data_IF_311244771743
#
_entry.id   IF_311244771743
#
_cell.length_a   1.000
_cell.length_b   1.000
_cell.length_c   1.000
_cell.angle_alpha   90.00
_cell.angle_beta   90.00
_cell.angle_gamma   90.00
#
_symmetry.space_group_name_H-M   'P 1'
#
loop_
_entity.id
_entity.type
_entity.pdbx_description
1 polymer ?
#
# COMPACT_ATOMS: atom_id res chain seq x y z
N UNK A 1 -32.46 22.85 -13.01
CA UNK A 1 -32.69 21.81 -11.83
C UNK A 1 -31.26 21.29 -11.31
N UNK A 2 -30.90 22.38 -10.55
CA UNK A 2 -29.91 22.11 -9.90
C UNK A 2 -29.75 21.16 -8.90
N UNK A 3 -28.87 19.82 -9.24
CA UNK A 3 -28.43 18.94 -8.01
C UNK A 3 -27.71 19.61 -6.78
N UNK A 4 -28.30 19.75 -6.28
CA UNK A 4 -27.88 20.09 -4.51
C UNK A 4 -27.98 18.51 -3.79
N UNK A 5 -26.94 18.53 -2.91
CA UNK A 5 -26.65 17.83 -2.29
C UNK A 5 -27.93 16.59 -1.90
N UNK A 6 -27.60 15.44 -1.44
CA UNK A 6 -28.92 14.73 -0.66
C UNK A 6 -29.34 15.33 0.23
N UNK A 7 -29.50 16.31 0.74
CA UNK A 7 -30.43 17.34 1.76
C UNK A 7 -31.65 16.64 2.49
N UNK A 8 -32.00 15.31 1.32
CA UNK A 8 -33.01 14.47 1.80
C UNK A 8 -32.76 13.36 2.55
N UNK A 9 -31.47 13.10 3.04
CA UNK A 9 -30.55 12.14 3.24
C UNK A 9 -30.37 12.39 5.16
N UNK A 10 -31.13 11.31 5.95
CA UNK A 10 -30.94 11.84 7.48
C UNK A 10 -29.72 10.94 7.71
N UNK A 11 -28.82 11.89 8.10
CA UNK A 11 -27.55 11.59 8.53
C UNK A 11 -27.28 10.72 10.08
N UNK A 12 -28.70 10.89 11.00
CA UNK A 12 -28.64 10.88 12.27
C UNK A 12 -28.26 9.12 12.63
N UNK A 13 -29.21 8.07 11.69
CA UNK A 13 -29.09 7.07 12.29
C UNK A 13 -27.73 6.10 11.69
N UNK A 14 -26.97 6.71 10.09
CA UNK A 14 -25.86 6.66 10.44
C UNK A 14 -24.52 6.77 11.04
N UNK A 15 -24.81 8.13 11.75
CA UNK A 15 -23.80 8.22 12.26
C UNK A 15 -23.54 7.63 14.00
N UNK A 16 -24.62 6.61 14.33
CA UNK A 16 -24.84 6.33 15.52
C UNK A 16 -24.35 4.32 15.18
N UNK A 17 -23.92 4.36 13.88
CA UNK A 17 -23.10 3.34 13.41
C UNK A 17 -22.12 3.20 12.94
N UNK A 18 -21.50 4.61 12.85
CA UNK A 18 -20.10 5.01 12.61
C UNK A 18 -19.23 5.54 13.76
N UNK A 19 -19.73 5.57 15.05
CA UNK A 19 -19.52 6.37 15.73
C UNK A 19 -18.67 7.92 15.97
N UNK A 20 -19.03 9.00 16.86
CA UNK A 20 -19.30 10.57 17.05
C UNK A 20 -17.79 10.09 16.71
N UNK A 21 -16.97 9.16 17.57
CA UNK A 21 -15.01 9.58 17.90
C UNK A 21 -14.60 9.43 17.00
N UNK A 22 -15.48 8.63 15.65
CA UNK A 22 -14.51 7.99 14.80
C UNK A 22 -14.76 9.12 13.69
N UNK A 23 -15.82 10.03 13.34
CA UNK A 23 -16.59 10.78 12.67
C UNK A 23 -15.90 12.73 13.40
N UNK A 24 -15.62 12.43 14.25
CA UNK A 24 -14.55 13.77 14.86
C UNK A 24 -13.34 14.07 14.25
N UNK A 25 -12.54 12.87 13.90
CA UNK A 25 -11.73 12.59 13.41
C UNK A 25 -10.88 13.79 12.31
N UNK A 26 -12.22 14.05 11.47
CA UNK A 26 -12.60 14.37 9.75
C UNK A 26 -12.64 15.94 10.20
N UNK A 27 -13.12 16.37 11.77
CA UNK A 27 -12.86 17.91 12.11
C UNK A 27 -11.50 18.63 11.25
N UNK A 28 -10.30 18.21 11.21
CA UNK A 28 -9.46 18.63 11.49
C UNK A 28 -9.12 18.96 9.46
N UNK A 29 -10.73 18.90 8.42
CA UNK A 29 -10.85 19.46 7.31
C UNK A 29 -11.42 20.66 7.13
N UNK A 30 -11.72 21.18 8.18
CA UNK A 30 -12.68 22.33 8.15
C UNK A 30 -12.26 22.84 9.55
N UNK A 31 -12.35 24.42 9.07
CA UNK A 31 -12.41 25.48 9.63
C UNK A 31 -12.84 25.87 11.06
N UNK A 32 -14.50 25.67 10.77
CA UNK A 32 -15.37 25.66 11.20
C UNK A 32 -16.56 24.08 11.52
N UNK A 33 -17.49 24.61 12.78
CA UNK A 33 -17.82 23.27 12.88
C UNK A 33 -18.45 22.82 11.60
N UNK A 34 -18.21 21.58 11.21
CA UNK A 34 -18.76 20.65 10.15
C UNK A 34 -19.88 20.58 10.36
N UNK A 35 -20.97 20.29 9.44
CA UNK A 35 -22.10 20.06 9.43
C UNK A 35 -21.88 18.18 9.38
N UNK A 36 -22.80 17.51 9.81
CA UNK A 36 -22.86 16.12 9.36
C UNK A 36 -22.39 15.63 8.44
N UNK A 37 -23.16 16.04 6.83
CA UNK A 37 -23.05 16.20 6.07
C UNK A 37 -21.58 16.21 5.63
N UNK A 38 -21.09 17.03 5.82
CA UNK A 38 -19.54 17.56 5.53
C UNK A 38 -18.37 16.41 6.23
N UNK A 39 -18.85 15.68 7.63
CA UNK A 39 -18.10 15.02 8.06
C UNK A 39 -18.10 13.43 7.17
N UNK A 40 -19.57 13.20 7.19
CA UNK A 40 -19.88 12.14 5.89
C UNK A 40 -19.01 11.98 4.75
N UNK A 41 -19.60 13.53 4.35
CA UNK A 41 -18.32 13.31 2.85
C UNK A 41 -16.72 13.67 2.77
N UNK A 42 -16.33 13.86 3.65
CA UNK A 42 -14.99 13.42 4.42
C UNK A 42 -14.74 12.36 4.50
N UNK A 43 -15.30 11.54 5.62
CA UNK A 43 -15.29 10.37 5.68
C UNK A 43 -15.50 9.25 4.08
N UNK A 44 -16.52 9.61 3.43
CA UNK A 44 -16.51 8.89 2.14
C UNK A 44 -15.23 9.25 1.50
N UNK A 45 -14.42 10.54 1.11
CA UNK A 45 -13.45 10.84 0.23
C UNK A 45 -12.09 10.08 1.10
N UNK A 46 -12.14 9.69 1.97
CA UNK A 46 -11.25 8.87 2.71
C UNK A 46 -11.09 7.73 2.56
N UNK A 47 -12.14 6.89 2.55
CA UNK A 47 -12.69 5.40 2.20
C UNK A 47 -11.86 5.35 0.33
N UNK A 48 -12.33 6.63 -0.70
CA UNK A 48 -11.38 6.70 -1.59
C UNK A 48 -10.13 6.37 -1.71
N UNK A 49 -9.89 7.78 -0.93
CA UNK A 49 -8.23 7.86 -0.94
C UNK A 49 -7.19 7.04 -0.69
N UNK A 50 -7.92 5.85 0.90
CA UNK A 50 -7.31 4.94 1.07
C UNK A 50 -7.53 3.70 -0.39
N UNK A 51 -8.35 3.41 -0.80
CA UNK A 51 -8.35 2.87 -2.06
C UNK A 51 -7.58 2.69 -2.90
N UNK A 52 -7.08 3.98 -3.39
CA UNK A 52 -6.01 4.60 -4.25
C UNK A 52 -4.92 4.68 -3.46
N UNK A 53 -4.58 4.24 -2.58
CA UNK A 53 -3.25 3.82 -1.84
C UNK A 53 -2.81 2.32 -1.51
N UNK A 54 -3.36 1.00 -2.13
CA UNK A 54 -3.78 -0.21 -1.98
C UNK A 54 -2.71 -0.48 -3.31
N UNK A 55 -2.97 -0.21 -4.43
CA UNK A 55 -1.95 -0.58 -5.45
C UNK A 55 -0.40 -0.26 -5.45
N UNK A 56 -0.04 0.71 -4.78
CA UNK A 56 1.06 1.49 -4.71
C UNK A 56 1.65 0.41 -3.13
N UNK A 57 1.22 0.02 -2.63
CA UNK A 57 1.31 -0.94 -1.29
C UNK A 57 1.93 -1.91 -1.66
N UNK A 58 0.94 -2.44 -2.28
CA UNK A 58 0.64 -3.82 -3.04
C UNK A 58 2.69 -4.15 -3.53
N UNK A 59 2.05 -3.19 -4.67
CA UNK A 59 3.41 -3.00 -5.50
C UNK A 59 4.64 -3.12 -4.84
N UNK A 60 5.27 -2.25 -3.58
CA UNK A 60 6.33 -2.12 -3.45
C UNK A 60 6.28 -3.31 -2.12
N UNK A 61 5.33 -4.33 -1.75
CA UNK A 61 5.70 -5.06 -0.77
C UNK A 61 6.06 -6.85 -1.93
N UNK A 62 5.55 -6.78 -2.88
CA UNK A 62 5.50 -7.36 -4.10
C UNK A 62 7.37 -7.33 -4.86
N UNK A 63 7.74 -6.34 -4.80
CA UNK A 63 9.03 -5.74 -5.68
C UNK A 63 9.63 -6.02 -4.55
N UNK A 64 9.62 -5.84 -3.00
CA UNK A 64 10.54 -5.82 -1.90
C UNK A 64 11.25 -7.51 -1.95
N UNK A 65 9.89 -8.23 -1.62
CA UNK A 65 10.32 -9.30 -1.49
C UNK A 65 10.41 -10.33 -2.14
N UNK A 66 10.29 -9.82 -3.33
CA UNK A 66 10.60 -10.95 -4.75
C UNK A 66 12.22 -10.27 -4.94
N UNK A 67 12.31 -9.04 -5.25
CA UNK A 67 13.78 -8.47 -5.50
C UNK A 67 14.49 -8.64 -4.23
N UNK A 68 14.76 -9.38 -2.97
CA UNK A 68 15.81 -9.83 -2.27
C UNK A 68 15.76 -11.39 -2.28
N UNK A 69 14.65 -11.62 -2.16
CA UNK A 69 14.60 -13.67 -2.72
C UNK A 69 15.13 -13.87 -3.79
N UNK A 70 14.86 -13.42 -5.06
CA UNK A 70 15.59 -13.35 -5.95
C UNK A 70 17.40 -13.45 -6.46
N UNK A 71 17.87 -12.42 -5.26
CA UNK A 71 18.76 -12.37 -5.06
C UNK A 71 19.79 -12.93 -4.30
N UNK A 72 19.06 -13.13 -2.80
CA UNK A 72 19.33 -14.34 -2.11
C UNK A 72 19.87 -15.62 -2.56
N UNK A 73 18.23 -16.30 -2.96
CA UNK A 73 18.06 -17.51 -3.94
C UNK A 73 19.63 -17.63 -4.38
N UNK A 74 20.14 -16.64 -5.70
CA UNK A 74 20.76 -16.67 -6.54
C UNK A 74 22.20 -16.93 -6.20
N UNK A 75 22.43 -16.21 -4.48
CA UNK A 75 23.41 -16.59 -3.76
C UNK A 75 24.03 -17.80 -3.32
N UNK A 76 22.81 -18.09 -2.78
CA UNK A 76 22.54 -19.42 -1.24
C UNK A 76 22.19 -19.81 -1.66
N UNK A 77 20.94 -20.54 -2.82
CA UNK A 77 20.45 -21.61 -2.63
C UNK A 77 19.15 -21.14 -2.48
N UNK A 78 17.97 -22.26 -2.31
CA UNK A 78 16.50 -22.31 -1.90
C UNK A 78 16.61 -22.53 -0.04
N UNK A 79 15.66 -21.94 0.44
CA UNK A 79 16.02 -21.69 1.82
C UNK A 79 16.92 -20.79 2.27
N UNK A 80 17.58 -19.83 1.59
CA UNK A 80 18.46 -19.56 1.58
C UNK A 80 18.94 -18.58 3.22
N UNK A 81 17.41 -18.49 4.03
CA UNK A 81 17.56 -18.06 4.96
C UNK A 81 18.18 -18.72 6.05
N UNK A 82 18.46 -20.09 5.82
CA UNK A 82 19.06 -20.98 6.79
C UNK A 82 20.36 -21.12 6.74
N UNK A 83 21.22 -20.27 5.38
CA UNK A 83 22.57 -20.52 4.68
C UNK A 83 23.45 -19.25 4.67
N UNK A 84 22.32 -18.18 5.64
CA UNK A 84 23.16 -17.01 5.61
C UNK A 84 24.20 -17.18 6.65
N UNK A 85 24.62 -16.19 6.92
CA UNK A 85 25.84 -15.38 8.38
C UNK A 85 24.51 -14.51 8.73
N UNK A 86 24.97 -14.48 10.25
CA UNK A 86 24.26 -13.35 10.72
C UNK A 86 24.87 -12.88 12.34
N UNK A 87 25.04 -11.50 12.61
CA UNK A 87 25.86 -11.36 14.12
C UNK A 87 25.01 -11.69 15.30
N UNK A 88 24.81 -13.00 15.69
CA UNK A 88 24.14 -13.34 16.98
C UNK A 88 24.55 -12.08 18.16
N UNK A 89 25.40 -11.19 18.23
CA UNK A 89 25.24 -10.68 19.20
C UNK A 89 24.11 -9.17 19.02
N UNK A 90 23.59 -8.93 18.00
CA UNK A 90 22.71 -8.34 17.88
C UNK A 90 20.92 -8.59 18.56
N UNK A 91 20.39 -8.11 19.48
CA UNK A 91 18.87 -8.96 19.85
C UNK A 91 18.20 -9.22 19.18
N UNK A 92 18.04 -8.08 17.90
CA UNK A 92 16.69 -8.25 16.68
C UNK A 92 17.60 -9.53 15.76
N UNK A 93 18.20 -10.23 15.85
CA UNK A 93 19.28 -11.45 14.78
C UNK A 93 17.92 -12.09 14.62
N UNK A 94 17.66 -12.81 15.17
CA UNK A 94 16.49 -14.06 14.96
C UNK A 94 15.04 -13.51 14.11
N UNK A 95 14.48 -11.78 14.22
CA UNK A 95 13.64 -11.89 13.52
C UNK A 95 13.31 -12.33 12.17
N UNK A 96 13.86 -12.18 11.41
CA UNK A 96 13.55 -12.48 10.30
C UNK A 96 13.30 -13.54 10.09
N UNK A 97 14.51 -14.54 11.01
CA UNK A 97 13.91 -16.21 11.01
C UNK A 97 12.53 -16.96 11.93
N UNK A 98 12.19 -15.49 12.69
CA UNK A 98 10.78 -15.81 13.21
C UNK A 98 9.82 -15.56 12.32
N UNK A 99 10.15 -14.47 11.41
CA UNK A 99 8.67 -14.53 10.54
C UNK A 99 8.63 -15.62 9.39
N UNK A 100 9.63 -16.02 8.59
CA UNK A 100 9.94 -17.21 8.03
C UNK A 100 9.02 -18.41 8.97
N UNK A 101 9.37 -18.69 10.04
CA UNK A 101 8.64 -19.87 11.14
C UNK A 101 6.88 -19.46 11.30
N UNK A 102 6.91 -18.18 11.17
CA UNK A 102 5.44 -17.81 11.07
C UNK A 102 4.66 -18.52 10.33
N UNK A 103 5.44 -17.87 8.78
CA UNK A 103 4.86 -18.51 7.47
C UNK A 103 4.59 -20.10 7.05
N UNK A 104 5.55 -20.81 8.18
CA UNK A 104 5.43 -21.80 7.99
C UNK A 104 4.40 -22.68 8.63
N UNK A 105 4.51 -22.04 10.48
CA UNK A 105 3.66 -22.46 11.08
C UNK A 105 2.05 -22.27 10.52
N UNK A 106 2.08 -21.03 9.61
CA UNK A 106 0.90 -20.98 8.95
C UNK A 106 -0.01 -21.75 7.72
N UNK A 107 1.34 -22.03 7.35
CA UNK A 107 0.91 -22.88 5.77
C UNK A 107 0.80 -24.66 6.74
N UNK A 108 1.60 -24.97 7.46
CA UNK A 108 1.15 -26.43 8.24
C UNK A 108 -0.57 -26.12 8.93
N UNK A 109 -0.75 -25.04 10.11
CA UNK A 109 -2.29 -25.14 10.16
C UNK A 109 -3.02 -24.67 8.61
N UNK A 110 -3.02 -24.52 7.69
CA UNK A 110 -4.07 -24.55 6.77
C UNK A 110 -4.05 -25.76 6.33
N UNK A 111 -2.81 -26.52 6.13
CA UNK A 111 -2.49 -27.98 5.62
C UNK A 111 -3.54 -28.90 6.31
N UNK A 112 -2.82 -28.85 8.36
CA UNK A 112 -3.77 -29.37 8.75
C UNK A 112 -5.30 -29.34 8.67
N UNK A 113 -5.57 -28.55 8.79
CA UNK A 113 -7.00 -28.05 8.35
C UNK A 113 -7.69 -28.77 6.96
N UNK A 114 -7.39 -28.49 5.91
CA UNK A 114 -7.59 -29.06 4.76
C UNK A 114 -7.83 -30.88 4.95
N UNK A 115 -6.48 -30.93 5.62
CA UNK A 115 -6.05 -33.15 5.40
C UNK A 115 -6.90 -33.32 6.57
N UNK A 116 -7.46 -32.69 7.52
CA UNK A 116 -8.88 -33.07 8.50
C UNK A 116 -10.29 -33.45 6.97
N UNK A 117 -10.40 -32.07 6.87
CA UNK A 117 -11.67 -32.08 5.63
C UNK A 117 -11.35 -33.35 4.74
N UNK A 118 -10.35 -33.54 4.43
CA UNK A 118 -9.81 -34.21 3.36
C UNK A 118 -10.31 -35.82 3.62
N UNK A 119 -9.84 -36.29 5.19
CA UNK A 119 -10.21 -37.32 5.61
C UNK A 119 -11.30 -37.47 6.74
N UNK A 120 -12.27 -36.49 6.86
CA UNK A 120 -13.55 -36.48 7.48
C UNK A 120 -13.17 -36.94 9.03
N UNK A 121 -11.94 -36.22 9.38
CA UNK A 121 -11.69 -35.88 10.70
C UNK A 121 -12.34 -34.88 11.47
N UNK A 122 -12.87 -34.70 12.64
CA UNK A 122 -13.01 -33.99 13.82
C UNK A 122 -11.90 -33.21 14.01
N UNK A 123 -12.37 -31.54 14.09
CA UNK A 123 -11.35 -30.66 14.67
C UNK A 123 -10.37 -31.09 15.91
N UNK A 124 -9.68 -30.95 16.18
CA UNK A 124 -8.02 -31.41 16.93
C UNK A 124 -7.84 -33.13 16.99
N UNK A 125 -8.87 -34.22 15.58
CA UNK A 125 -7.71 -35.38 15.93
C UNK A 125 -6.65 -35.45 15.61
N UNK A 126 -6.09 -36.31 15.40
CA UNK A 126 -4.82 -36.78 15.59
C UNK A 126 -4.44 -36.99 13.74
N UNK A 127 -3.76 -36.65 13.61
CA UNK A 127 -3.41 -36.99 11.79
C UNK A 127 -2.57 -38.13 11.98
N UNK A 128 -3.24 -39.52 10.67
CA UNK A 128 -2.35 -39.92 10.84
C UNK A 128 -1.31 -39.90 9.73
N UNK A 129 -1.08 -38.70 8.84
CA UNK A 129 -0.23 -38.27 7.82
C UNK A 129 0.62 -37.34 8.07
N UNK A 130 1.95 -37.72 8.23
CA UNK A 130 2.85 -36.51 8.61
C UNK A 130 2.63 -35.37 7.81
N UNK A 131 3.39 -34.04 8.49
CA UNK A 131 3.01 -32.29 7.87
C UNK A 131 3.97 -32.37 6.66
N UNK A 132 3.73 -32.43 5.41
CA UNK A 132 4.71 -32.20 4.82
C UNK A 132 5.71 -31.01 4.82
N UNK A 133 6.73 -31.11 4.08
CA UNK A 133 7.89 -29.91 3.50
C UNK A 133 7.28 -29.24 2.88
N UNK A 134 7.25 -27.67 3.03
CA UNK A 134 6.63 -26.75 2.24
C UNK A 134 7.78 -26.00 1.53
N UNK A 135 6.77 -25.65 0.15
CA UNK A 135 7.94 -24.90 -1.00
C UNK A 135 8.20 -23.72 -0.24
N UNK A 136 9.51 -23.80 -1.29
CA UNK A 136 10.37 -21.90 -0.57
C UNK A 136 9.95 -20.77 -0.82
N UNK A 137 8.77 -21.00 -2.41
CA UNK A 137 8.37 -19.85 -3.08
C UNK A 137 6.73 -20.08 -1.92
N UNK A 138 5.89 -21.21 -1.54
CA UNK A 138 4.85 -21.00 -0.78
C UNK A 138 5.35 -19.89 0.91
N UNK A 139 6.27 -20.77 1.80
CA UNK A 139 6.70 -19.84 2.49
C UNK A 139 7.12 -18.15 2.13
N UNK A 140 7.99 -17.43 1.29
CA UNK A 140 7.94 -16.63 0.53
C UNK A 140 6.78 -15.88 0.53
N UNK A 141 6.05 -16.78 -0.41
CA UNK A 141 4.22 -15.86 -0.40
C UNK A 141 3.67 -15.65 1.07
N UNK A 142 3.94 -16.66 1.65
CA UNK A 142 3.41 -16.55 3.04
C UNK A 142 3.66 -16.13 3.90
N UNK A 143 4.69 -15.41 3.92
CA UNK A 143 5.50 -14.03 4.68
C UNK A 143 4.76 -12.84 4.90
N UNK A 144 4.79 -12.00 5.91
CA UNK A 144 3.57 -11.01 5.91
C UNK A 144 4.72 -9.72 6.01
N UNK A 145 4.22 -8.68 5.05
CA UNK A 145 4.86 -7.09 4.74
C UNK A 145 6.24 -7.18 6.08
N UNK A 146 6.14 -7.17 7.29
CA UNK A 146 6.95 -6.68 8.47
C UNK A 146 8.04 -7.87 8.21
N UNK A 147 7.92 -8.58 8.05
CA UNK A 147 9.28 -10.00 7.80
C UNK A 147 10.49 -8.95 6.78
N UNK A 148 9.94 -8.76 5.38
CA UNK A 148 11.18 -7.72 4.86
C UNK A 148 11.52 -7.52 5.16
N UNK A 149 11.10 -5.88 6.63
CA UNK A 149 12.21 -5.27 6.88
C UNK A 149 13.44 -5.62 7.52
N UNK A 150 13.00 -7.17 8.26
CA UNK A 150 13.67 -7.36 9.26
C UNK A 150 15.22 -8.05 8.69
N UNK A 151 15.29 -8.40 7.44
CA UNK A 151 16.55 -8.83 6.82
C UNK A 151 17.28 -7.24 6.54
N UNK A 152 16.61 -6.31 6.61
CA UNK A 152 17.79 -4.67 6.89
C UNK A 152 18.32 -4.44 7.94
N UNK A 153 17.69 -4.75 9.06
CA UNK A 153 18.91 -5.19 10.21
C UNK A 153 20.28 -5.03 10.19
N UNK A 154 21.07 -4.53 10.87
CA UNK A 154 22.67 -4.59 11.38
C UNK A 154 22.62 -6.05 11.30
N UNK A 155 22.18 -6.79 12.03
CA UNK A 155 22.56 -7.86 11.91
C UNK A 155 22.83 -9.18 10.70
N UNK A 156 22.49 -8.81 9.83
CA UNK A 156 22.23 -9.32 8.30
C UNK A 156 23.26 -8.40 7.71
N UNK A 157 24.05 -8.00 8.45
CA UNK A 157 25.52 -6.78 7.63
C UNK A 157 26.68 -7.23 8.13
N UNK A 158 27.99 -7.01 7.46
CA UNK A 158 29.25 -6.98 7.74
C UNK A 158 30.16 -6.63 7.13
N UNK A 159 31.15 -5.63 7.99
CA UNK A 159 32.26 -4.33 7.33
C UNK A 159 33.44 -5.79 7.00
N UNK A 160 33.06 -7.01 7.43
CA UNK A 160 34.65 -7.67 7.15
C UNK A 160 34.27 -8.24 5.84
N UNK A 161 35.66 -8.61 5.06
CA UNK A 161 35.33 -8.20 3.52
C UNK A 161 35.54 -9.78 3.27
N UNK A 162 36.38 -10.68 4.40
CA UNK A 162 36.18 -12.24 4.49
C UNK A 162 34.97 -12.66 4.71
N UNK A 163 34.29 -12.04 5.23
CA UNK A 163 32.69 -12.59 5.46
C UNK A 163 31.78 -12.08 4.87
N UNK A 164 32.11 -10.98 3.94
CA UNK A 164 30.93 -10.49 3.21
C UNK A 164 30.19 -11.43 2.15
N UNK A 165 30.44 -12.64 2.02
CA UNK A 165 30.18 -13.46 0.87
C UNK A 165 28.95 -14.65 1.68
N UNK A 166 29.25 -14.92 2.92
CA UNK A 166 28.90 -15.34 3.66
C UNK A 166 27.21 -14.81 4.29
N UNK A 167 27.11 -13.36 4.30
CA UNK A 167 26.20 -12.59 4.50
C UNK A 167 25.75 -11.78 3.63
N UNK A 168 24.32 -11.25 3.73
CA UNK A 168 23.34 -11.09 2.53
C UNK A 168 23.43 -9.61 2.40
N UNK A 169 24.01 -9.06 3.31
CA UNK A 169 24.37 -7.40 2.81
C UNK A 169 26.37 -7.33 3.34
N UNK A 170 27.08 -6.74 2.50
CA UNK A 170 26.71 -5.80 1.75
C UNK A 170 26.60 -6.39 -0.09
N UNK A 171 26.89 -7.57 -0.42
CA UNK A 171 26.84 -7.92 -1.98
C UNK A 171 25.64 -8.03 -2.50
N UNK A 172 24.69 -8.35 -1.75
CA UNK A 172 23.31 -7.84 -2.52
C UNK A 172 22.70 -7.09 -2.95
N UNK A 173 23.38 -5.67 -2.13
CA UNK A 173 22.76 -4.10 -2.64
C UNK A 173 22.01 -3.79 -3.37
N UNK A 174 23.13 -3.67 -4.87
CA UNK A 174 23.26 -3.20 -5.66
C UNK A 174 22.63 -3.98 -6.65
N UNK A 175 22.16 -5.31 -6.47
CA UNK A 175 21.47 -5.95 -7.09
C UNK A 175 19.97 -6.62 -6.62
N UNK A 176 19.44 -6.20 -5.80
CA UNK A 176 18.38 -5.57 -5.09
C UNK A 176 17.82 -4.76 -5.01
N UNK A 177 18.74 -3.42 -4.96
CA UNK A 177 18.23 -1.53 -5.27
C UNK A 177 18.79 -1.58 -6.22
N UNK A 178 18.78 -1.23 -7.83
CA UNK A 178 18.75 -0.50 -8.62
C UNK A 178 19.02 0.73 -8.61
N UNK A 179 18.55 1.55 -7.83
CA UNK A 179 19.09 2.94 -7.70
C UNK A 179 19.40 3.43 -5.93
N UNK A 180 20.28 2.18 -5.21
CA UNK A 180 20.49 2.52 -4.06
C UNK A 180 21.03 3.51 -3.83
N UNK A 181 21.56 4.25 -4.69
CA UNK A 181 22.14 5.93 -4.98
C UNK A 181 21.44 7.24 -4.54
N UNK A 182 19.81 7.09 -4.19
CA UNK A 182 19.16 7.48 -4.13
C UNK A 182 18.74 7.24 -2.30
N UNK A 183 19.30 6.69 -1.67
CA UNK A 183 19.30 6.59 -0.94
C UNK A 183 20.79 6.87 0.48
N UNK A 184 21.73 6.51 -0.39
CA UNK A 184 22.91 6.83 0.57
C UNK A 184 24.20 6.77 -1.13
N UNK A 185 25.13 7.42 0.14
CA UNK A 185 26.60 7.11 -0.97
C UNK A 185 27.21 5.66 -1.00
N UNK A 186 27.04 5.10 -0.17
CA UNK A 186 27.34 3.46 0.08
C UNK A 186 26.10 2.34 0.52
N UNK A 187 26.90 1.16 0.31
CA UNK A 187 25.48 0.14 0.67
C UNK A 187 25.19 -0.01 2.16
N UNK A 188 26.12 0.41 2.98
CA UNK A 188 25.52 0.44 4.44
C UNK A 188 24.42 2.04 4.22
N UNK A 189 25.08 2.94 4.36
CA UNK A 189 23.86 4.35 4.14
C UNK A 189 22.72 4.40 3.60
N UNK A 190 22.73 3.44 2.35
CA UNK A 190 21.54 3.02 1.84
C UNK A 190 20.65 2.07 2.30
N UNK A 191 21.46 0.60 3.09
CA UNK A 191 20.41 -0.15 4.25
C UNK A 191 19.93 0.55 5.32
N UNK A 192 20.26 1.56 6.03
CA UNK A 192 20.05 2.09 7.08
C UNK A 192 18.99 3.14 6.34
N UNK A 193 19.05 3.90 5.42
CA UNK A 193 18.05 4.60 5.23
C UNK A 193 16.75 4.24 4.36
N UNK A 194 17.10 2.68 3.95
CA UNK A 194 15.98 2.00 3.44
C UNK A 194 15.09 1.81 4.66
N UNK A 195 15.65 1.12 5.63
CA UNK A 195 15.52 0.44 6.90
C UNK A 195 14.23 1.44 7.55
N UNK A 196 15.08 2.54 7.83
CA UNK A 196 14.26 3.66 8.49
C UNK A 196 12.86 3.91 7.26
N UNK A 197 13.20 4.55 5.95
CA UNK A 197 11.81 4.41 5.32
C UNK A 197 10.75 2.90 5.15
N UNK A 198 11.04 2.13 5.14
CA UNK A 198 10.59 0.50 5.17
C UNK A 198 9.59 0.38 6.45
N UNK A 199 10.09 0.74 7.45
CA UNK A 199 9.50 1.41 8.99
C UNK A 199 8.11 2.16 8.58
N UNK A 200 8.69 3.38 8.47
CA UNK A 200 7.65 4.90 8.53
C UNK A 200 6.76 4.24 7.57
N UNK A 201 6.93 3.26 6.43
CA UNK A 201 5.82 2.69 5.65
C UNK A 201 5.09 1.17 6.15
N UNK A 202 6.02 0.60 7.17
CA UNK A 202 5.04 -0.12 7.39
C UNK A 202 3.62 0.16 8.41
N UNK A 203 4.22 0.92 9.26
CA UNK A 203 3.86 1.80 10.28
C UNK A 203 2.07 2.64 9.50
N UNK A 204 2.56 2.86 8.20
CA UNK A 204 1.41 3.86 7.63
C UNK A 204 0.75 2.65 6.96
N UNK A 205 1.24 1.52 6.23
CA UNK A 205 0.37 0.58 5.87
C UNK A 205 -0.59 -0.30 7.30
N UNK A 206 0.12 -0.24 8.22
CA UNK A 206 -0.98 -0.60 9.50
C UNK A 206 -2.29 0.02 9.12
N UNK A 207 -2.33 1.76 9.71
CA UNK A 207 -2.98 2.33 9.61
C UNK A 207 -4.30 2.43 8.32
N UNK A 208 -3.37 2.03 7.22
CA UNK A 208 -4.47 2.07 5.83
C UNK A 208 -5.08 0.36 5.89
N UNK A 209 -4.31 -0.50 6.62
CA UNK A 209 -4.87 -1.65 6.96
C UNK A 209 -5.98 -2.03 8.11
N UNK A 210 -6.06 -0.99 8.96
CA UNK A 210 -7.21 -1.30 10.46
C UNK A 210 -8.27 -0.25 10.23
N UNK A 211 -8.26 0.37 8.91
CA UNK A 211 -8.66 1.54 8.38
C UNK A 211 -8.97 2.80 9.88
N UNK A 212 -7.62 3.08 10.17
CA UNK A 212 -7.38 4.44 10.47
C UNK A 212 -7.85 5.33 9.66
N UNK A 213 -7.23 6.69 10.23
CA UNK A 213 -6.95 8.21 9.41
C UNK A 213 -5.94 7.82 8.52
N UNK A 214 -5.57 8.16 6.94
CA UNK A 214 -4.82 7.71 5.97
C UNK A 214 -4.04 8.76 6.40
N UNK A 215 -4.28 10.18 7.20
CA UNK A 215 -3.29 11.09 7.59
C UNK A 215 -2.55 10.96 8.60
N UNK A 216 -1.16 11.95 8.75
CA UNK A 216 -0.85 11.45 10.46
C UNK A 216 -1.37 13.02 11.71
N UNK A 217 -2.17 12.27 12.53
CA UNK A 217 -3.30 13.10 13.27
C UNK A 217 -2.14 14.37 14.25
N UNK A 218 -0.95 13.48 14.34
CA UNK A 218 -0.14 14.56 15.08
C UNK A 218 0.85 15.47 14.56
N UNK A 219 0.61 15.33 13.40
CA UNK A 219 1.26 16.28 12.06
C UNK A 219 0.38 16.81 11.40
N UNK A 220 -1.44 17.12 11.78
CA UNK A 220 -2.15 17.30 10.98
C UNK A 220 -2.87 18.72 11.93
N UNK A 221 -2.69 20.11 11.49
CA UNK A 221 -3.85 21.04 12.62
C UNK A 221 -4.71 21.20 11.30
N UNK A 222 -4.58 21.16 9.69
CA UNK A 222 -5.84 21.80 8.97
C UNK A 222 -5.54 20.63 7.94
N UNK A 223 -6.42 20.93 6.67
CA UNK A 223 -6.98 20.60 5.96
C UNK A 223 -5.79 19.88 5.01
N UNK A 224 -4.31 21.10 4.52
CA UNK A 224 -3.63 21.07 3.73
C UNK A 224 -2.50 20.49 4.57
N UNK A 225 -1.90 20.47 5.68
CA UNK A 225 -1.62 19.73 6.27
C UNK A 225 -1.28 18.29 6.23
N UNK A 226 -2.97 18.01 6.65
CA UNK A 226 -3.46 16.43 6.42
C UNK A 226 -3.41 15.68 5.33
N UNK A 227 -3.90 16.40 4.29
CA UNK A 227 -3.38 15.69 2.53
C UNK A 227 -2.28 16.15 2.32
N UNK A 228 -1.17 16.93 2.94
CA UNK A 228 0.45 16.91 2.66
C UNK A 228 0.66 15.68 3.35
N UNK A 229 0.32 15.50 4.30
CA UNK A 229 1.19 13.77 5.23
C UNK A 229 0.56 12.66 4.19
N UNK A 230 -0.36 12.77 3.42
CA UNK A 230 -0.77 11.65 3.02
C UNK A 230 -0.05 11.43 1.33
N UNK A 231 0.23 12.52 0.67
CA UNK A 231 1.09 12.43 0.19
C UNK A 231 2.26 12.95 -0.35
N UNK A 232 3.33 13.19 1.22
CA UNK A 232 4.35 12.86 1.59
C UNK A 232 4.29 11.24 1.47
N UNK A 233 3.41 10.61 2.05
CA UNK A 233 3.70 8.96 1.93
C UNK A 233 3.68 8.17 0.61
N UNK A 234 2.91 8.78 -0.04
CA UNK A 234 3.06 8.62 -1.65
C UNK A 234 4.14 8.76 -2.36
N UNK A 235 4.66 9.56 -1.99
CA UNK A 235 6.23 10.43 -2.57
C UNK A 235 7.20 9.13 -1.73
N UNK A 236 7.05 9.03 -0.47
CA UNK A 236 7.63 7.47 -0.06
C UNK A 236 7.82 6.25 -1.11
N UNK A 237 6.26 5.76 -0.93
CA UNK A 237 6.31 4.18 -1.79
C UNK A 237 6.68 4.56 -3.22
N UNK A 238 6.10 6.20 -3.73
CA UNK A 238 7.32 6.33 -5.17
C UNK A 238 8.73 5.94 -5.06
N UNK A 239 9.19 6.85 -4.02
CA UNK A 239 10.61 6.58 -3.96
C UNK A 239 11.46 5.33 -3.76
N UNK A 240 10.83 4.43 -2.84
CA UNK A 240 10.93 2.86 -2.47
C UNK A 240 10.49 1.91 -4.02
N UNK A 241 10.01 2.06 -4.81
CA UNK A 241 9.62 1.59 -5.94
C UNK A 241 10.93 1.58 -6.92
N UNK A 242 10.88 3.01 -7.05
CA UNK A 242 12.15 3.66 -7.77
C UNK A 242 13.28 3.02 -7.49
N UNK A 243 13.67 2.80 -6.26
CA UNK A 243 14.97 2.52 -5.85
C UNK A 243 15.23 0.91 -5.80
N UNK A 244 13.87 0.38 -6.29
CA UNK A 244 13.73 -0.83 -6.41
C UNK A 244 14.02 -2.07 -7.70
N UNK A 245 13.00 -1.23 -8.44
CA UNK A 245 12.98 -1.09 -9.96
C UNK A 245 12.32 -0.06 -10.59
N UNK A 246 13.43 0.67 -11.41
CA UNK A 246 13.14 1.78 -12.36
C UNK A 246 12.42 1.63 -13.25
N UNK A 247 12.45 0.18 -14.12
CA UNK A 247 11.40 -0.01 -15.05
C UNK A 247 10.12 -0.75 -14.41
N UNK A 248 9.39 -0.70 -12.82
CA UNK A 248 8.41 -0.36 -12.68
C UNK A 248 7.74 0.71 -12.16
N UNK A 249 9.02 1.31 -11.78
CA UNK A 249 8.44 2.72 -11.41
C UNK A 249 8.16 3.54 -12.79
N UNK A 250 8.82 3.22 -13.66
CA UNK A 250 8.50 3.98 -15.24
C UNK A 250 6.93 3.45 -15.58
N UNK A 251 6.88 2.32 -15.58
CA UNK A 251 5.57 1.54 -16.51
C UNK A 251 4.47 1.79 -15.39
N UNK A 252 4.32 1.93 -13.84
CA UNK A 252 3.33 2.70 -13.08
C UNK A 252 3.42 3.66 -13.00
N UNK A 253 4.33 5.00 -13.58
CA UNK A 253 4.01 6.35 -13.85
C UNK A 253 3.12 6.38 -15.73
N UNK A 254 3.20 5.69 -16.52
CA UNK A 254 2.98 6.11 -17.79
C UNK A 254 1.20 5.20 -17.88
N UNK A 255 1.36 4.16 -16.67
CA UNK A 255 -0.26 3.75 -16.46
C UNK A 255 -0.69 4.63 -15.48
N UNK A 256 -0.36 5.75 -14.84
CA UNK A 256 -1.05 6.96 -13.94
C UNK A 256 -1.33 6.30 -12.83
N UNK A 257 -0.66 5.52 -12.04
CA UNK A 257 -1.14 5.18 -11.01
C UNK A 257 -0.50 5.94 -9.92
N UNK A 258 0.79 6.22 -9.58
CA UNK A 258 0.65 7.46 -9.07
C UNK A 258 0.37 9.18 -9.00
N UNK A 259 -0.26 9.38 -10.40
CA UNK A 259 -0.82 10.22 -10.65
C UNK A 259 -2.30 10.09 -10.27
N UNK A 260 -3.36 9.15 -10.27
CA UNK A 260 -4.34 8.68 -9.87
C UNK A 260 -4.23 9.04 -8.42
N UNK A 261 -3.30 8.60 -7.31
CA UNK A 261 -3.22 8.54 -6.04
C UNK A 261 -3.37 9.72 -5.44
N UNK A 262 -2.42 10.29 -6.19
CA UNK A 262 -2.02 12.23 -6.21
C UNK A 262 -3.15 12.71 -6.31
N UNK A 263 -4.10 12.55 -7.65
CA UNK A 263 -5.49 13.31 -7.28
C UNK A 263 -6.69 12.76 -6.48
N UNK A 264 -6.64 11.47 -6.08
CA UNK A 264 -7.60 11.30 -5.19
C UNK A 264 -7.08 12.40 -3.90
N UNK A 265 -6.29 12.07 -3.11
CA UNK A 265 -5.60 12.08 -2.14
C UNK A 265 -5.26 14.01 -2.43
N UNK A 266 -6.09 14.85 -2.82
CA UNK A 266 -5.71 16.11 -3.25
C UNK A 266 -6.85 16.97 -2.67
N UNK A 267 -7.08 18.37 -2.25
CA UNK A 267 -7.94 19.15 -1.92
C UNK A 267 -8.71 19.37 -2.49
N UNK A 268 -8.79 18.83 -4.09
CA UNK A 268 -9.72 19.35 -5.33
C UNK A 268 -10.84 18.25 -5.18
N UNK A 269 -10.26 16.81 -5.11
CA UNK A 269 -11.13 15.84 -5.18
C UNK A 269 -11.36 15.79 -3.64
N UNK A 270 -11.59 16.09 -2.57
CA UNK A 270 -12.22 16.07 -1.02
C UNK A 270 -13.51 17.00 -1.35
N UNK A 271 -13.20 18.24 -1.93
CA UNK A 271 -13.90 19.15 -2.55
C UNK A 271 -15.08 18.58 -3.52
N UNK A 272 -15.25 17.96 -3.69
CA UNK A 272 -16.06 17.34 -5.11
C UNK A 272 -17.08 16.16 -3.20
N UNK A 273 -16.70 15.88 -2.52
CA UNK A 273 -17.37 15.20 -1.49
C UNK A 273 -18.03 16.38 -0.41
N UNK A 274 -17.55 17.66 -0.27
CA UNK A 274 -17.78 18.75 0.56
C UNK A 274 -18.73 19.21 -0.13
N UNK A 275 -18.89 19.52 -1.31
CA UNK A 275 -19.60 20.53 -2.32
C UNK A 275 -19.76 20.18 -3.33
N UNK A 276 -21.07 20.18 -4.09
CA UNK A 276 -20.83 20.05 -5.82
C UNK A 276 -20.28 21.39 -6.16
N UNK A 277 -18.97 21.31 -6.48
CA UNK A 277 -18.62 22.67 -7.44
C UNK A 277 -18.83 23.20 -8.43
N UNK A 278 -19.05 24.05 -8.83
CA UNK A 278 -20.09 24.51 -9.54
C UNK A 278 -19.57 24.23 -11.26
N UNK A 279 -20.54 23.10 -11.44
CA UNK A 279 -20.41 21.98 -12.26
C UNK A 279 -19.75 22.75 -13.73
N UNK A 280 -19.08 22.70 -14.30
CA UNK A 280 -18.66 23.25 -15.82
C UNK A 280 -20.18 23.42 -16.52
N UNK A 281 -20.33 25.23 -16.68
CA UNK A 281 -21.21 25.08 -17.91
C UNK A 281 -20.76 25.02 -19.17
N UNK A 282 -21.84 23.88 -20.10
CA UNK A 282 -21.38 23.84 -21.03
C UNK A 282 -22.42 24.65 -22.13
N UNK A 283 -21.80 25.44 -23.45
CA UNK A 283 -22.48 26.14 -24.26
C UNK A 283 -23.66 24.82 -24.84
N UNK A 284 -24.36 25.45 -25.30
CA UNK A 284 -25.11 24.56 -26.19
C UNK A 284 -24.43 23.17 -27.14
N UNK A 285 -23.68 24.26 -27.55
CA UNK A 285 -22.73 23.35 -28.69
C UNK A 285 -21.74 22.24 -27.99
N UNK A 286 -21.58 22.64 -26.67
CA UNK A 286 -20.51 21.61 -26.38
C UNK A 286 -21.28 20.67 -25.67
N UNK A 287 -22.39 20.73 -24.93
CA UNK A 287 -23.22 19.57 -24.83
C UNK A 287 -23.42 18.93 -25.60
N UNK A 288 -24.14 19.22 -27.12
CA UNK A 288 -24.39 18.34 -28.26
C UNK A 288 -23.19 17.66 -28.28
N UNK A 289 -21.90 18.10 -28.60
CA UNK A 289 -20.62 17.32 -28.63
C UNK A 289 -20.26 16.23 -27.83
N UNK A 290 -20.65 16.70 -26.48
CA UNK A 290 -20.24 15.83 -25.61
C UNK A 290 -21.48 14.49 -25.12
N UNK A 291 -22.62 14.81 -25.78
CA UNK A 291 -24.14 14.14 -25.60
C UNK A 291 -24.24 12.62 -25.68
N UNK A 292 -23.43 12.45 -26.48
CA UNK A 292 -23.33 10.89 -27.43
C UNK A 292 -22.49 10.03 -25.90
N UNK A 293 -21.03 10.69 -25.92
CA UNK A 293 -20.11 10.26 -24.96
C UNK A 293 -20.85 9.99 -23.26
N UNK A 294 -21.72 10.81 -22.73
CA UNK A 294 -22.11 11.02 -21.79
C UNK A 294 -23.56 9.96 -21.86
N UNK A 295 -23.67 9.64 -22.89
CA UNK A 295 -25.10 8.87 -22.89
C UNK A 295 -24.17 7.93 -22.94
N UNK A 296 -23.22 7.27 -23.59
CA UNK A 296 -22.89 6.13 -23.67
C UNK A 296 -22.43 5.46 -21.83
N UNK A 297 -21.70 6.45 -21.56
CA UNK A 297 -21.30 6.69 -20.23
C UNK A 297 -22.44 5.68 -18.93
N UNK A 298 -23.60 6.45 -19.09
CA UNK A 298 -24.96 6.46 -18.46
C UNK A 298 -25.89 5.02 -18.73
N UNK A 299 -25.57 4.97 -20.19
CA UNK A 299 -26.17 3.58 -20.21
C UNK A 299 -25.50 2.42 -20.16
N UNK A 300 -24.18 2.25 -20.19
CA UNK A 300 -23.36 1.43 -20.65
C UNK A 300 -22.70 1.10 -18.81
N UNK A 301 -23.11 2.10 -18.27
CA UNK A 301 -22.27 1.80 -16.52
C UNK A 301 -20.40 1.91 -16.90
N UNK A 302 -20.14 2.45 -18.27
CA UNK A 302 -19.09 2.53 -18.80
C UNK A 302 -18.14 3.73 -18.78
N UNK A 303 -16.68 3.85 -18.08
CA UNK A 303 -15.63 4.71 -18.60
C UNK A 303 -15.30 4.89 -19.81
N UNK A 304 -15.43 6.10 -20.25
CA UNK A 304 -14.95 6.44 -21.99
C UNK A 304 -13.74 7.01 -21.89
N UNK A 305 -12.92 6.49 -22.68
CA UNK A 305 -11.66 7.06 -22.67
C UNK A 305 -11.60 7.66 -23.81
N UNK A 306 -10.29 8.82 -23.78
CA UNK A 306 -10.50 9.83 -24.66
C UNK A 306 -8.62 10.36 -24.92
N UNK A 307 -8.38 10.58 -26.12
CA UNK A 307 -6.96 11.10 -26.21
C UNK A 307 -7.07 12.57 -27.00
N UNK A 308 -6.29 13.40 -25.79
CA UNK A 308 -6.37 14.66 -26.25
C UNK A 308 -4.51 14.87 -26.36
N UNK A 309 -4.07 15.18 -27.84
CA UNK A 309 -2.94 15.45 -27.47
C UNK A 309 -1.97 14.73 -27.21
N UNK A 310 -2.18 13.36 -27.05
CA UNK A 310 -1.01 12.09 -26.75
C UNK A 310 -1.41 12.10 -25.19
N UNK A 311 -2.53 12.48 -24.56
CA UNK A 311 -2.29 12.66 -23.26
C UNK A 311 -3.84 11.96 -22.61
N UNK A 312 -4.38 10.42 -22.63
CA UNK A 312 -5.17 9.92 -22.03
C UNK A 312 -6.11 10.46 -20.98
N UNK A 313 -7.84 10.56 -21.32
CA UNK A 313 -8.24 11.33 -20.21
C UNK A 313 -9.51 9.80 -20.20
N UNK A 314 -10.15 9.98 -18.96
CA UNK A 314 -11.27 9.01 -18.53
C UNK A 314 -12.51 10.07 -18.24
N UNK A 315 -14.00 9.39 -18.68
CA UNK A 315 -14.91 9.73 -18.13
C UNK A 315 -15.82 8.93 -17.60
N UNK A 316 -16.32 8.90 -16.83
CA UNK A 316 -17.60 8.07 -15.97
C UNK A 316 -18.46 9.34 -15.22
N UNK A 317 -19.65 8.00 -15.00
CA UNK A 317 -21.14 9.12 -14.37
C UNK A 317 -20.24 8.77 -12.80
N UNK A 318 -20.05 9.86 -12.11
CA UNK A 318 -20.10 9.93 -10.74
C UNK A 318 -20.88 9.29 -9.28
N UNK A 319 -22.24 9.85 -10.14
CA UNK A 319 -23.40 9.08 -9.22
C UNK A 319 -24.78 9.19 -10.04
#
# INVERSE_FOLDING_TARGET
>A
MVGFMPSSITYAPIFDLISEPRLRSFDVFFDEEASEMERYGAYIWSQNASAALYPLMQQLEILLRNSVDRVARKRFGDYWWDNISVDKTKSDWSNFNYGINNAIKKLERKWKKKERERLNLQAGAALPTPTPTFDHDDIVATTDFGTWKEIFISAHYTSELDEQNKYLWPKSMSKVFKRYDLLGSNTEEARVEFLRLINEIKDYRNRLFHHDCIWIKSKSTDQKSAIETIRHKINLLEKLIKVISPITHSTLSTWGVFYHARRICSWRELKIYLTFEQECSFTAAEVDSLSERFSSVSSHNATVSMDYNGVPFCIHKLR
#
